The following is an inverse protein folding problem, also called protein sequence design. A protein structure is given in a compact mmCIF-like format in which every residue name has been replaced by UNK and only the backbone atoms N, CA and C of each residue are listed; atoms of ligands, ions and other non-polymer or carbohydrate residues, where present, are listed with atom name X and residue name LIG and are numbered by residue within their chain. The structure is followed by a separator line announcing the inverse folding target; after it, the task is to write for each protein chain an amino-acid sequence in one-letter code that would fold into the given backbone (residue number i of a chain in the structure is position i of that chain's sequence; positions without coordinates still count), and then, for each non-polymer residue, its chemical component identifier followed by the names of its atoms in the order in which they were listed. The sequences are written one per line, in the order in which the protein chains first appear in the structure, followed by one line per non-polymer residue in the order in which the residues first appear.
data_IF_791902692775
#
_entry.id   IF_791902692775
#
_cell.length_a   1.000
_cell.length_b   1.000
_cell.length_c   1.000
_cell.angle_alpha   90.00
_cell.angle_beta   90.00
_cell.angle_gamma   90.00
#
_symmetry.space_group_name_H-M   'P 1'
#
loop_
_entity.id
_entity.type
_entity.pdbx_description
1 polymer ?
#
# COMPACT_ATOMS: atom_id res chain seq x y z
N UNK A 1 -49.00 -0.83 5.96
CA UNK A 1 -47.35 -0.18 6.17
C UNK A 1 -46.92 -1.23 7.57
N UNK A 2 -46.24 -2.19 7.22
CA UNK A 2 -45.71 -3.13 7.96
C UNK A 2 -45.06 -2.44 8.82
N UNK A 3 -46.28 -2.96 10.68
CA UNK A 3 -45.39 -2.31 12.17
C UNK A 3 -44.06 -2.67 12.24
N UNK A 4 -43.54 -2.17 12.59
CA UNK A 4 -41.69 -2.16 12.67
C UNK A 4 -41.82 -3.30 14.10
N UNK A 5 -41.27 -4.06 14.03
CA UNK A 5 -40.84 -4.85 15.03
C UNK A 5 -39.96 -4.38 16.31
N UNK A 6 -40.50 -4.53 17.38
CA UNK A 6 -38.94 -3.55 18.52
C UNK A 6 -38.00 -4.12 18.25
N UNK A 7 -36.91 -3.25 18.71
CA UNK A 7 -35.46 -3.69 18.42
C UNK A 7 -35.14 -4.82 19.54
N UNK A 8 -35.81 -4.94 20.52
CA UNK A 8 -35.30 -5.85 21.97
C UNK A 8 -36.32 -7.40 21.36
N UNK A 9 -37.42 -7.44 20.20
CA UNK A 9 -37.75 -8.82 19.86
C UNK A 9 -36.45 -8.76 18.59
N UNK A 10 -36.62 -8.12 17.85
CA UNK A 10 -35.58 -8.39 16.67
C UNK A 10 -34.56 -9.10 17.11
N UNK A 11 -33.49 -8.53 18.17
CA UNK A 11 -32.62 -9.41 18.77
C UNK A 11 -32.74 -10.89 19.79
N UNK A 12 -33.90 -10.72 20.11
CA UNK A 12 -34.39 -12.13 20.92
C UNK A 12 -34.03 -11.93 22.56
N UNK A 13 -33.94 -10.36 23.19
CA UNK A 13 -33.53 -10.18 24.09
C UNK A 13 -34.53 -9.58 24.88
N UNK A 14 -34.36 -9.08 26.16
CA UNK A 14 -35.07 -8.27 27.38
C UNK A 14 -34.51 -6.97 27.16
N UNK A 15 -35.42 -6.16 27.53
CA UNK A 15 -35.52 -4.78 27.55
C UNK A 15 -34.55 -4.07 28.27
N UNK A 16 -33.69 -4.55 29.26
CA UNK A 16 -33.03 -4.63 30.29
C UNK A 16 -31.50 -5.39 29.86
N UNK A 17 -31.22 -5.90 28.88
CA UNK A 17 -30.03 -6.83 28.22
C UNK A 17 -28.89 -5.58 28.53
N UNK A 18 -27.87 -6.41 29.01
CA UNK A 18 -26.70 -5.80 29.21
C UNK A 18 -25.87 -5.72 27.79
N UNK A 19 -24.75 -5.24 27.72
CA UNK A 19 -24.03 -4.47 26.52
C UNK A 19 -23.74 -6.02 25.78
N UNK A 20 -23.10 -6.63 26.49
CA UNK A 20 -22.65 -8.10 26.15
C UNK A 20 -23.77 -8.85 25.77
N UNK A 21 -25.11 -8.95 26.52
CA UNK A 21 -25.72 -9.78 25.89
C UNK A 21 -26.45 -9.33 24.79
N UNK A 22 -26.26 -8.10 24.50
CA UNK A 22 -27.26 -7.32 22.94
C UNK A 22 -26.30 -7.63 21.93
N UNK A 23 -24.43 -7.75 22.49
CA UNK A 23 -23.36 -8.32 21.25
C UNK A 23 -23.22 -9.17 20.90
N UNK A 24 -23.95 -10.14 21.79
CA UNK A 24 -23.53 -11.95 21.86
C UNK A 24 -25.11 -12.26 20.89
N UNK A 25 -26.41 -11.57 21.06
CA UNK A 25 -27.38 -11.30 20.26
C UNK A 25 -27.05 -11.65 18.83
N UNK A 26 -26.78 -10.43 18.89
CA UNK A 26 -26.35 -9.55 17.69
C UNK A 26 -25.28 -10.93 16.63
N UNK A 27 -24.04 -10.88 17.19
CA UNK A 27 -23.20 -12.18 16.73
C UNK A 27 -23.61 -13.99 16.15
N UNK A 28 -24.75 -14.00 17.15
CA UNK A 28 -25.63 -15.31 16.73
C UNK A 28 -26.08 -15.68 15.84
N UNK A 29 -27.40 -14.31 15.60
CA UNK A 29 -28.16 -14.08 14.55
C UNK A 29 -27.43 -13.44 12.94
N UNK A 30 -26.58 -12.61 13.16
CA UNK A 30 -25.72 -11.93 12.00
C UNK A 30 -25.05 -12.96 11.76
N UNK A 31 -24.69 -14.39 12.23
CA UNK A 31 -24.06 -15.61 11.52
C UNK A 31 -25.13 -16.50 10.95
N UNK A 32 -26.40 -16.57 11.52
CA UNK A 32 -27.76 -17.20 10.97
C UNK A 32 -27.76 -16.52 9.58
N UNK A 33 -28.18 -15.67 9.72
CA UNK A 33 -28.71 -14.74 8.89
C UNK A 33 -27.94 -14.42 7.31
N UNK A 34 -26.47 -14.31 7.91
CA UNK A 34 -25.51 -13.82 6.99
C UNK A 34 -25.83 -14.39 5.17
N UNK A 35 -25.94 -13.51 4.37
CA UNK A 35 -26.38 -13.52 2.86
C UNK A 35 -25.19 -14.76 2.50
N UNK A 36 -24.37 -14.86 2.60
CA UNK A 36 -23.29 -16.36 2.49
C UNK A 36 -23.33 -17.48 2.72
N UNK A 37 -24.82 -17.76 3.58
CA UNK A 37 -24.41 -18.51 4.70
C UNK A 37 -26.57 -19.19 4.28
N UNK A 38 -27.01 -17.83 4.30
CA UNK A 38 -28.43 -18.56 4.38
C UNK A 38 -29.03 -17.84 3.24
N UNK A 39 -29.52 -18.82 2.47
CA UNK A 39 -30.28 -18.32 0.73
C UNK A 39 -31.58 -17.84 1.15
N UNK A 40 -32.70 -18.64 2.18
CA UNK A 40 -34.16 -17.95 2.34
C UNK A 40 -34.19 -16.55 1.55
N UNK A 41 -35.63 -16.59 1.36
CA UNK A 41 -35.59 -15.47 0.78
C UNK A 41 -36.11 -14.46 1.43
N UNK A 42 -36.41 -14.80 2.74
CA UNK A 42 -36.57 -13.22 3.82
C UNK A 42 -35.11 -13.38 4.86
N UNK A 43 -33.84 -14.15 4.57
CA UNK A 43 -32.78 -13.45 5.18
C UNK A 43 -32.04 -12.50 5.29
N UNK A 44 -32.28 -11.78 3.83
CA UNK A 44 -31.70 -10.22 4.06
C UNK A 44 -32.62 -9.64 4.54
N UNK A 45 -33.98 -9.71 4.35
CA UNK A 45 -34.35 -8.60 5.00
C UNK A 45 -34.55 -8.68 6.47
N UNK A 46 -34.27 -10.15 7.07
CA UNK A 46 -34.11 -10.44 8.75
C UNK A 46 -32.95 -9.99 8.94
N UNK A 47 -31.97 -10.00 8.30
CA UNK A 47 -30.45 -9.30 8.71
C UNK A 47 -30.28 -8.16 8.69
N UNK A 48 -31.14 -7.40 7.41
CA UNK A 48 -31.44 -5.82 7.47
C UNK A 48 -32.03 -5.20 8.85
N UNK A 49 -32.56 -5.78 9.22
CA UNK A 49 -33.49 -5.72 10.74
C UNK A 49 -32.28 -6.10 12.07
N UNK A 50 -31.95 -6.84 11.65
CA UNK A 50 -31.38 -7.37 12.88
C UNK A 50 -29.52 -6.05 13.05
N UNK A 51 -29.04 -5.70 11.73
CA UNK A 51 -28.53 -4.95 12.03
C UNK A 51 -29.04 -3.25 12.36
N UNK A 52 -30.28 -3.25 12.17
CA UNK A 52 -30.93 -1.77 12.52
C UNK A 52 -30.93 -1.87 14.00
N UNK A 53 -31.71 -2.77 14.38
CA UNK A 53 -31.85 -3.19 15.66
C UNK A 53 -30.52 -2.93 16.68
N UNK A 54 -29.37 -3.68 16.32
CA UNK A 54 -27.59 -3.63 16.84
C UNK A 54 -27.40 -2.03 16.97
N UNK A 55 -27.45 -1.26 15.77
CA UNK A 55 -26.97 -0.22 15.52
C UNK A 55 -27.57 0.84 16.41
N UNK A 56 -28.70 0.60 17.03
CA UNK A 56 -29.23 0.96 17.74
C UNK A 56 -29.32 0.71 19.64
N UNK A 57 -29.21 -0.29 19.90
CA UNK A 57 -29.40 -0.84 21.13
C UNK A 57 -27.71 -0.68 21.51
N UNK A 58 -26.51 -1.06 20.65
CA UNK A 58 -25.16 -0.93 20.98
C UNK A 58 -24.18 0.46 21.27
N UNK A 59 -25.42 1.71 21.05
CA UNK A 59 -24.99 2.64 21.56
C UNK A 59 -26.16 3.30 22.11
N UNK A 60 -25.34 3.67 23.90
CA UNK A 60 -26.15 4.15 24.89
C UNK A 60 -26.93 5.46 25.17
N UNK A 61 -26.73 6.00 23.99
CA UNK A 61 -27.40 7.23 23.75
C UNK A 61 -28.65 6.75 23.02
N UNK A 62 -28.20 6.54 21.63
CA UNK A 62 -29.29 6.14 21.09
C UNK A 62 -29.98 4.67 21.54
N UNK A 63 -29.86 4.02 22.78
CA UNK A 63 -30.59 3.39 23.12
C UNK A 63 -31.45 4.27 24.20
N UNK A 64 -30.90 4.62 24.92
CA UNK A 64 -31.34 5.91 25.88
C UNK A 64 -33.01 6.25 25.03
N UNK A 65 -32.43 6.99 23.92
CA UNK A 65 -33.82 7.78 23.25
C UNK A 65 -35.17 6.75 22.77
N UNK A 66 -34.51 5.48 22.10
CA UNK A 66 -35.33 4.51 21.94
C UNK A 66 -35.99 4.17 23.19
N UNK A 67 -35.45 3.79 24.22
CA UNK A 67 -36.62 3.61 25.19
C UNK A 67 -37.52 4.51 26.20
N UNK A 68 -37.14 5.97 25.41
CA UNK A 68 -37.86 6.57 25.87
C UNK A 68 -39.49 7.49 24.84
N UNK A 69 -38.97 7.00 23.73
CA UNK A 69 -39.64 7.69 22.55
C UNK A 69 -40.08 6.70 21.60
N UNK A 70 -39.61 5.47 21.79
CA UNK A 70 -39.42 4.45 20.60
C UNK A 70 -39.08 4.86 19.51
N UNK A 71 -39.88 3.93 18.24
CA UNK A 71 -39.50 4.59 17.01
C UNK A 71 -39.55 6.42 16.65
N UNK A 72 -40.51 7.24 17.58
CA UNK A 72 -40.97 8.08 16.85
C UNK A 72 -39.97 8.97 17.79
N UNK A 73 -39.26 8.85 18.41
CA UNK A 73 -37.93 9.22 19.05
C UNK A 73 -36.35 9.51 18.01
N UNK A 74 -36.88 8.24 17.24
CA UNK A 74 -36.25 8.18 16.25
C UNK A 74 -36.22 8.64 14.86
N UNK A 75 -37.30 9.06 14.39
CA UNK A 75 -37.83 9.49 13.26
C UNK A 75 -38.36 11.26 13.67
N UNK A 76 -37.90 11.82 15.00
CA UNK A 76 -38.19 12.92 15.10
C UNK A 76 -37.24 14.05 14.42
N UNK A 77 -36.14 13.40 13.38
CA UNK A 77 -34.96 14.59 13.43
C UNK A 77 -35.64 14.63 11.86
N UNK A 78 -37.42 14.39 11.36
CA UNK A 78 -37.57 14.67 10.28
C UNK A 78 -38.46 15.94 9.90
N UNK A 79 -38.12 16.62 10.77
CA UNK A 79 -38.51 18.09 10.45
C UNK A 79 -37.42 19.52 10.35
N UNK A 80 -36.69 18.50 8.87
CA UNK A 80 -35.68 19.74 8.08
C UNK A 80 -34.96 19.11 7.49
N UNK A 81 -35.45 18.52 6.12
CA UNK A 81 -34.24 18.10 5.08
C UNK A 81 -34.05 16.43 4.95
N UNK A 82 -34.79 15.78 3.92
CA UNK A 82 -34.06 15.09 3.26
C UNK A 82 -33.53 13.79 3.49
N UNK A 83 -34.69 13.09 4.05
CA UNK A 83 -34.13 11.36 4.09
C UNK A 83 -34.98 10.62 3.47
N UNK A 84 -34.78 10.75 2.19
CA UNK A 84 -35.67 10.24 1.01
C UNK A 84 -34.59 9.66 0.10
N UNK A 85 -34.06 8.98 -0.40
CA UNK A 85 -33.43 8.35 -1.11
C UNK A 85 -32.09 7.21 -1.07
N UNK A 86 -32.19 6.18 -0.11
CA UNK A 86 -31.57 5.25 -0.25
C UNK A 86 -31.90 3.50 -0.19
N UNK A 87 -32.25 3.75 -1.71
CA UNK A 87 -32.84 2.75 -2.77
C UNK A 87 -32.32 2.45 -3.51
N UNK A 88 -31.01 2.16 -4.30
CA UNK A 88 -29.85 1.55 -5.34
C UNK A 88 -28.56 1.94 -5.22
N UNK A 89 -28.38 0.42 -5.22
CA UNK A 89 -27.15 -0.16 -5.85
C UNK A 89 -26.32 -0.18 -4.62
N UNK A 90 -26.17 -0.99 -3.81
CA UNK A 90 -25.03 -1.65 -3.17
C UNK A 90 -24.31 -3.05 -3.39
N UNK A 91 -23.21 -3.02 -4.39
CA UNK A 91 -22.85 -3.94 -4.88
C UNK A 91 -21.78 -4.50 -3.71
N UNK A 92 -21.80 -5.30 -3.58
CA UNK A 92 -21.00 -6.52 -2.24
C UNK A 92 -19.75 -6.07 -2.80
N UNK A 93 -19.01 -5.19 -1.32
CA UNK A 93 -17.41 -5.49 -1.25
C UNK A 93 -17.10 -4.59 0.30
N UNK A 94 -16.63 -5.24 0.84
CA UNK A 94 -16.00 -4.91 2.10
C UNK A 94 -16.62 -4.20 3.64
N UNK A 95 -16.40 -4.64 4.43
CA UNK A 95 -17.05 -4.20 5.96
C UNK A 95 -16.41 -3.25 6.53
N UNK A 96 -14.97 -2.79 5.88
CA UNK A 96 -13.97 -2.02 6.72
C UNK A 96 -14.64 -0.48 6.33
N UNK A 97 -14.60 -0.58 4.93
CA UNK A 97 -15.36 0.86 4.29
C UNK A 97 -16.73 1.54 4.90
N UNK A 98 -17.54 0.67 5.25
CA UNK A 98 -18.94 1.12 5.97
C UNK A 98 -18.74 1.70 7.37
N UNK A 99 -17.10 1.10 8.10
CA UNK A 99 -17.42 1.96 9.61
C UNK A 99 -16.65 3.55 8.97
N UNK A 100 -15.95 3.82 7.93
CA UNK A 100 -15.32 5.03 7.65
C UNK A 100 -16.17 6.23 6.83
N UNK A 101 -17.06 5.58 6.00
CA UNK A 101 -18.29 6.10 5.73
C UNK A 101 -19.10 6.75 6.82
N UNK A 102 -19.61 6.03 7.54
CA UNK A 102 -20.63 6.28 8.76
C UNK A 102 -19.55 6.73 9.63
N UNK A 103 -18.14 6.90 9.65
CA UNK A 103 -18.00 7.66 10.93
C UNK A 103 -17.60 8.97 9.98
N UNK A 104 -17.40 9.62 8.91
CA UNK A 104 -17.57 10.74 8.58
C UNK A 104 -19.24 11.32 7.96
N UNK A 105 -19.93 10.73 7.75
CA UNK A 105 -21.25 11.10 8.07
C UNK A 105 -22.28 11.36 9.48
N UNK A 106 -21.85 10.83 10.47
CA UNK A 106 -22.47 10.89 11.65
C UNK A 106 -21.64 11.25 12.97
N UNK A 107 -20.33 11.07 12.61
CA UNK A 107 -18.94 11.51 13.42
C UNK A 107 -19.19 13.39 13.39
N UNK A 108 -19.79 14.28 12.21
CA UNK A 108 -19.33 15.61 11.86
C UNK A 108 -20.92 16.25 11.95
N UNK A 109 -21.98 15.45 12.69
CA UNK A 109 -23.19 16.32 12.22
C UNK A 109 -24.49 16.39 13.34
N UNK A 110 -24.21 16.07 14.71
CA UNK A 110 -25.51 16.02 15.63
C UNK A 110 -24.78 16.07 16.89
N UNK A 111 -24.14 16.92 17.33
CA UNK A 111 -23.56 16.82 19.20
C UNK A 111 -23.11 18.02 19.26
N UNK A 112 -23.13 19.28 19.19
CA UNK A 112 -22.62 20.62 20.04
C UNK A 112 -22.28 21.64 18.84
N UNK A 113 -22.98 22.46 19.25
CA UNK A 113 -21.98 23.92 19.23
C UNK A 113 -21.34 23.61 19.72
N UNK A 114 -20.00 23.04 19.54
CA UNK A 114 -18.61 23.09 19.58
C UNK A 114 -18.56 24.16 18.25
N UNK A 115 -17.84 25.50 18.59
CA UNK A 115 -17.27 26.59 18.05
C UNK A 115 -16.43 25.95 17.46
N UNK A 116 -16.46 25.28 16.41
CA UNK A 116 -15.53 24.23 15.45
C UNK A 116 -14.70 25.51 15.48
N UNK A 117 -13.56 25.91 16.00
CA UNK A 117 -12.74 26.96 15.69
C UNK A 117 -12.45 27.02 14.12
N UNK A 118 -12.70 27.46 13.03
CA UNK A 118 -12.80 27.44 11.89
C UNK A 118 -11.35 27.44 11.69
N UNK A 119 -10.41 26.32 11.03
CA UNK A 119 -8.85 26.50 11.29
C UNK A 119 -8.84 27.87 10.20
N UNK A 120 -8.30 28.84 10.67
CA UNK A 120 -8.07 29.60 9.93
C UNK A 120 -6.83 28.85 8.95
N UNK A 121 -7.57 29.22 7.64
CA UNK A 121 -6.76 28.92 6.53
C UNK A 121 -5.36 29.32 6.17
N UNK A 122 -4.87 30.26 7.35
CA UNK A 122 -3.80 30.29 7.38
C UNK A 122 -2.84 29.69 8.30
N UNK A 123 -3.27 29.09 9.03
CA UNK A 123 -2.32 27.65 10.06
C UNK A 123 -1.65 26.86 9.18
N UNK A 124 -0.30 26.55 9.96
CA UNK A 124 0.79 25.88 9.57
C UNK A 124 -0.03 24.10 8.59
N UNK A 125 0.88 24.39 7.32
CA UNK A 125 0.31 23.47 6.26
C UNK A 125 1.35 22.22 6.05
N UNK A 126 1.47 20.97 6.88
CA UNK A 126 2.34 19.89 5.84
C UNK A 126 2.28 20.56 4.17
N UNK A 127 4.12 20.40 3.91
CA UNK A 127 4.03 20.20 2.12
C UNK A 127 3.44 18.86 1.84
N UNK A 128 3.64 18.91 0.17
CA UNK A 128 3.14 17.85 -0.18
C UNK A 128 3.99 16.97 -0.47
N UNK A 129 4.07 15.29 -0.16
CA UNK A 129 4.64 14.18 -0.50
C UNK A 129 5.20 14.33 -2.07
N UNK A 130 6.66 13.84 -2.33
CA UNK A 130 6.96 13.64 -3.55
C UNK A 130 7.50 12.25 -3.62
N UNK A 131 7.05 12.13 -4.47
CA UNK A 131 7.08 10.61 -5.48
C UNK A 131 8.34 10.34 -6.49
N UNK A 132 9.67 9.29 -6.22
CA UNK A 132 10.46 9.30 -6.91
C UNK A 132 10.86 7.61 -6.90
N UNK A 133 11.13 7.35 -8.57
CA UNK A 133 11.38 5.72 -8.82
C UNK A 133 12.84 5.88 -8.95
N UNK A 134 13.74 4.81 -8.22
CA UNK A 134 15.05 4.77 -8.14
C UNK A 134 15.55 3.00 -8.61
N UNK A 135 16.03 3.10 -9.87
CA UNK A 135 16.67 2.03 -10.02
C UNK A 135 17.80 1.49 -9.52
N UNK A 136 17.60 0.23 -9.03
CA UNK A 136 19.05 -0.39 -8.04
C UNK A 136 19.84 -1.87 -9.30
N UNK A 137 21.08 -1.97 -8.73
CA UNK A 137 21.48 -3.08 -9.63
C UNK A 137 20.69 -4.79 -8.63
N UNK A 138 20.86 -5.76 -9.51
CA UNK A 138 20.38 -7.15 -8.65
C UNK A 138 21.17 -6.82 -7.03
N UNK A 139 22.32 -6.68 -7.05
CA UNK A 139 23.35 -7.48 -6.52
C UNK A 139 23.38 -5.97 -5.19
N UNK A 140 23.00 -4.94 -5.30
CA UNK A 140 22.49 -3.34 -4.53
C UNK A 140 21.34 -4.07 -3.89
N UNK A 141 20.38 -4.61 -4.39
CA UNK A 141 19.15 -5.10 -3.63
C UNK A 141 19.25 -6.55 -2.38
N UNK A 142 20.25 -7.28 -3.03
CA UNK A 142 20.21 -8.88 -2.06
C UNK A 142 21.09 -8.00 -0.99
N UNK A 143 22.12 -6.95 -1.11
CA UNK A 143 23.06 -6.93 -0.07
C UNK A 143 22.81 -5.69 0.67
N UNK A 144 22.19 -4.47 0.35
CA UNK A 144 21.64 -3.51 0.21
C UNK A 144 22.93 -2.18 0.08
N UNK A 145 22.90 -1.34 -0.36
CA UNK A 145 23.50 -0.05 -0.39
C UNK A 145 23.15 1.33 0.46
N UNK A 146 24.03 1.96 0.33
CA UNK A 146 23.64 3.43 0.75
C UNK A 146 24.10 4.33 -0.50
N UNK A 147 23.01 5.09 -0.72
CA UNK A 147 22.95 5.11 -2.12
C UNK A 147 22.84 6.86 -1.93
N UNK A 148 23.80 7.96 -2.89
CA UNK A 148 23.67 9.84 -2.23
C UNK A 148 22.68 10.35 -3.89
N UNK A 149 21.96 10.48 -3.65
CA UNK A 149 21.05 11.19 -4.45
C UNK A 149 21.05 12.88 -4.17
N UNK A 150 20.71 13.35 -5.26
CA UNK A 150 20.86 15.19 -5.62
C UNK A 150 19.37 15.07 -6.33
N UNK A 151 18.88 16.18 -5.00
CA UNK A 151 17.52 16.31 -4.83
C UNK A 151 17.47 17.95 -5.04
N UNK A 152 16.64 18.59 -5.46
CA UNK A 152 16.11 19.91 -5.92
C UNK A 152 14.86 20.24 -4.93
N UNK A 153 15.40 20.80 -3.77
CA UNK A 153 14.28 21.24 -2.56
C UNK A 153 13.98 22.96 -2.77
N UNK A 154 13.52 23.09 -1.84
CA UNK A 154 12.49 24.86 -1.56
C UNK A 154 12.96 24.82 -0.03
N UNK A 155 14.33 25.71 -0.02
CA UNK A 155 14.38 26.04 1.41
C UNK A 155 14.09 27.46 1.95
N UNK A 156 13.94 27.54 3.37
CA UNK A 156 13.48 29.07 3.72
C UNK A 156 14.89 29.66 3.23
N UNK A 157 14.76 30.74 2.40
CA UNK A 157 15.55 31.97 2.20
C UNK A 157 16.46 32.29 3.35
N UNK A 158 17.84 32.29 3.80
CA UNK A 158 18.44 32.37 4.58
C UNK A 158 18.68 34.24 5.14
N UNK A 159 18.45 35.05 4.15
CA UNK A 159 18.36 36.54 4.15
C UNK A 159 16.73 36.98 4.89
N UNK A 160 15.96 36.18 4.76
CA UNK A 160 14.07 36.86 5.11
C UNK A 160 13.73 35.69 5.86
N UNK A 161 14.59 34.82 6.14
CA UNK A 161 13.34 33.70 7.24
C UNK A 161 12.41 33.05 6.88
N UNK A 162 11.96 33.34 5.37
CA UNK A 162 10.44 32.51 4.79
C UNK A 162 9.47 33.81 5.10
N UNK A 163 9.69 34.98 5.85
CA UNK A 163 9.03 36.35 5.07
C UNK A 163 8.67 37.01 3.37
N UNK A 164 9.70 36.75 2.99
CA UNK A 164 9.88 37.05 1.38
C UNK A 164 9.83 38.48 1.69
N UNK A 165 9.92 39.43 2.67
CA UNK A 165 10.29 41.06 2.62
C UNK A 165 11.92 41.12 3.15
N UNK A 166 12.17 42.19 2.74
CA UNK A 166 14.07 42.91 2.44
C UNK A 166 14.16 43.01 3.89
N UNK A 167 12.58 43.50 5.27
CA UNK A 167 13.32 43.55 6.34
C UNK A 167 12.04 43.44 7.08
N UNK A 168 11.81 42.74 8.48
CA UNK A 168 10.97 42.54 9.05
C UNK A 168 9.85 43.75 9.45
N UNK A 169 9.84 45.32 9.08
CA UNK A 169 9.15 45.87 8.77
C UNK A 169 8.15 46.65 7.84
N UNK A 170 8.57 45.61 6.97
CA UNK A 170 8.74 45.70 4.98
C UNK A 170 7.01 44.73 5.40
N UNK A 171 6.58 43.92 6.39
CA UNK A 171 5.24 43.01 6.45
C UNK A 171 4.98 43.67 7.33
N UNK A 172 3.54 43.83 5.95
CA UNK A 172 2.05 44.30 7.26
C UNK A 172 1.27 43.76 6.79
N UNK A 173 0.27 44.00 8.12
CA UNK A 173 -1.33 43.03 7.94
C UNK A 173 -2.22 42.92 6.45
N UNK A 174 -2.37 42.58 6.20
CA UNK A 174 -3.20 42.76 5.09
C UNK A 174 -4.24 43.43 5.02
N UNK A 175 -4.30 44.45 4.81
CA UNK A 175 -5.75 45.22 4.65
C UNK A 175 -6.75 45.28 4.02
N UNK A 176 -6.88 44.29 3.26
CA UNK A 176 -8.58 43.83 2.76
C UNK A 176 -9.03 42.45 3.56
N UNK A 177 -8.18 41.83 4.05
CA UNK A 177 -8.71 40.73 5.01
C UNK A 177 -8.18 40.26 6.29
N UNK A 178 -7.47 41.52 6.72
CA UNK A 178 -7.31 41.77 8.27
C UNK A 178 -6.47 40.91 8.81
N UNK A 179 -5.71 39.98 8.28
CA UNK A 179 -5.03 38.92 8.42
C UNK A 179 -5.19 37.63 8.08
N UNK A 180 -6.27 37.19 7.99
CA UNK A 180 -7.72 36.22 7.81
C UNK A 180 -6.48 35.48 6.53
N UNK A 181 -6.55 36.10 5.49
CA UNK A 181 -5.91 34.83 4.08
C UNK A 181 -7.62 35.04 3.42
N UNK A 182 -8.02 35.65 4.09
CA UNK A 182 -9.75 35.09 3.00
C UNK A 182 -10.88 36.04 3.12
N UNK A 183 -11.28 36.26 2.26
CA UNK A 183 -12.63 37.05 2.41
C UNK A 183 -14.19 36.49 1.87
N UNK A 184 -15.30 37.34 2.86
CA UNK A 184 -15.99 36.55 2.40
C UNK A 184 -16.94 37.42 1.79
N UNK A 185 -17.38 36.66 0.84
CA UNK A 185 -18.35 37.69 0.04
C UNK A 185 -20.05 36.71 0.31
N UNK A 186 -20.74 37.80 -0.02
CA UNK A 186 -22.40 37.29 0.36
C UNK A 186 -22.46 37.76 -0.83
N UNK A 187 -23.41 36.86 -1.83
CA UNK A 187 -24.46 36.93 -2.65
C UNK A 187 -26.38 36.72 -2.40
N UNK A 188 -25.98 37.56 -2.84
CA UNK A 188 -28.18 37.22 -2.53
C UNK A 188 -28.67 36.91 -3.75
N UNK A 189 -29.24 35.45 -3.77
CA UNK A 189 -29.75 35.14 -4.93
C UNK A 189 -31.44 34.94 -4.53
N UNK A 190 -32.12 34.52 -5.78
CA UNK A 190 -33.17 34.50 -5.48
C UNK A 190 -33.87 33.22 -4.31
N UNK A 191 -33.15 32.58 -3.89
CA UNK A 191 -33.31 31.64 -2.94
C UNK A 191 -32.83 31.77 -1.56
N UNK A 192 -32.00 32.68 -1.00
CA UNK A 192 -31.06 33.21 -0.41
C UNK A 192 -30.14 33.68 0.01
N UNK A 193 -29.40 34.39 1.18
CA UNK A 193 -27.67 34.80 1.25
C UNK A 193 -26.93 33.52 1.31
N UNK A 194 -26.07 33.78 0.48
CA UNK A 194 -25.00 32.24 0.34
C UNK A 194 -23.82 33.65 0.81
N UNK A 195 -22.73 32.94 1.43
CA UNK A 195 -22.00 33.29 2.18
C UNK A 195 -20.20 31.70 1.26
N UNK A 196 -19.90 32.96 0.88
CA UNK A 196 -18.79 32.45 0.23
C UNK A 196 -17.52 32.85 0.31
N UNK A 197 -16.90 32.06 0.86
CA UNK A 197 -15.42 32.18 1.53
C UNK A 197 -14.11 32.16 0.20
N UNK A 198 -13.69 32.98 -0.23
CA UNK A 198 -12.68 32.88 -0.89
C UNK A 198 -11.40 33.39 -0.60
N UNK A 199 -10.46 32.72 -1.09
CA UNK A 199 -8.92 33.56 -1.63
C UNK A 199 -8.49 35.04 -1.29
N UNK A 200 -7.77 35.51 -0.48
CA UNK A 200 -7.81 37.08 -0.29
C UNK A 200 -7.27 37.22 -1.72
N UNK A 201 -7.59 38.20 -2.71
CA UNK A 201 -6.98 38.67 -3.81
C UNK A 201 -5.42 39.17 -3.88
N UNK A 202 -5.41 40.20 -2.70
CA UNK A 202 -4.11 40.83 -2.42
C UNK A 202 -3.03 40.59 -1.46
N UNK A 203 -3.31 39.53 -0.79
CA UNK A 203 -2.05 38.30 -0.16
C UNK A 203 -2.40 37.04 -0.64
N UNK A 204 -3.16 36.86 -1.41
CA UNK A 204 -3.40 35.09 -1.93
C UNK A 204 -3.15 34.33 -0.60
N UNK A 205 -3.77 34.92 0.41
CA UNK A 205 -4.35 33.83 1.18
C UNK A 205 -3.24 33.79 2.42
N UNK A 206 -1.87 34.87 2.34
CA UNK A 206 -0.85 34.88 3.40
C UNK A 206 -1.26 35.92 4.70
N UNK A 207 -2.49 36.66 4.35
CA UNK A 207 -2.69 37.35 5.61
C UNK A 207 -1.98 38.68 5.25
N UNK A 208 -0.46 38.97 5.01
CA UNK A 208 0.26 39.63 5.13
C UNK A 208 0.41 40.29 3.63
N UNK A 209 0.85 41.68 3.50
CA UNK A 209 1.67 42.48 2.49
C UNK A 209 2.94 42.99 2.50
N UNK A 210 3.75 42.08 1.61
CA UNK A 210 4.73 43.10 1.74
C UNK A 210 5.08 44.22 0.92
N UNK A 211 5.94 45.35 1.47
CA UNK A 211 6.12 46.52 0.87
C UNK A 211 7.06 46.42 -0.33
N UNK A 212 8.27 45.65 0.80
CA UNK A 212 9.67 45.85 -0.77
C UNK A 212 9.91 44.14 -0.26
N UNK A 213 10.01 43.28 -1.51
CA UNK A 213 10.46 42.47 -1.60
C UNK A 213 11.86 41.92 -1.42
N UNK A 214 12.13 40.92 -0.44
CA UNK A 214 13.65 40.26 -0.25
C UNK A 214 14.24 40.28 -1.77
N UNK A 215 15.62 40.84 -1.83
CA UNK A 215 16.31 40.65 -3.08
C UNK A 215 17.01 39.78 -3.43
N UNK A 216 16.75 38.65 -2.53
CA UNK A 216 17.48 37.11 -2.90
C UNK A 216 16.48 36.32 -3.37
N UNK A 217 15.53 35.90 -2.77
CA UNK A 217 14.28 35.01 -2.93
C UNK A 217 12.90 35.45 -4.02
N UNK A 218 13.52 37.21 -4.07
CA UNK A 218 12.35 37.83 -4.89
C UNK A 218 11.16 38.23 -4.28
N UNK A 219 10.61 37.75 -3.08
CA UNK A 219 9.93 38.01 -2.47
C UNK A 219 9.00 36.19 -2.25
N UNK A 220 9.74 35.31 -2.69
CA UNK A 220 8.77 34.08 -2.41
C UNK A 220 9.37 33.69 -0.90
N UNK A 221 10.05 34.26 -0.17
CA UNK A 221 10.84 33.48 1.11
C UNK A 221 11.47 32.34 1.13
N UNK A 222 11.43 31.78 -0.12
CA UNK A 222 12.16 30.74 -0.61
C UNK A 222 13.55 30.08 -1.36
N UNK A 223 14.31 29.78 -1.86
CA UNK A 223 15.17 29.78 -2.40
C UNK A 223 15.45 28.05 -2.93
N UNK A 224 15.21 27.70 -4.31
CA UNK A 224 15.55 26.29 -4.82
C UNK A 224 17.00 25.97 -4.36
N UNK A 225 17.74 24.79 -3.45
CA UNK A 225 18.58 24.53 -3.27
C UNK A 225 18.62 23.06 -3.81
N UNK A 226 19.85 22.47 -4.19
CA UNK A 226 20.27 21.10 -4.57
C UNK A 226 20.79 20.96 -3.49
N UNK A 227 20.57 19.66 -2.71
CA UNK A 227 21.02 18.75 -1.54
C UNK A 227 20.96 17.77 -2.30
N UNK A 228 22.92 17.06 -1.75
CA UNK A 228 22.57 15.71 -1.66
C UNK A 228 22.02 14.72 -0.22
N UNK A 229 21.40 13.26 -0.47
CA UNK A 229 20.62 12.85 0.53
C UNK A 229 21.28 11.50 0.67
N UNK A 230 21.49 11.22 1.53
CA UNK A 230 22.15 9.77 1.49
C UNK A 230 21.06 8.66 1.83
N UNK A 231 20.97 7.61 0.74
CA UNK A 231 19.43 6.74 1.02
C UNK A 231 20.23 5.34 1.25
N UNK A 232 19.71 5.20 2.62
CA UNK A 232 20.14 3.83 3.11
C UNK A 232 19.10 2.90 2.42
N UNK A 233 19.58 2.07 1.55
CA UNK A 233 18.99 0.68 1.10
C UNK A 233 18.82 -0.48 1.89
N UNK A 234 18.31 -1.17 2.21
CA UNK A 234 18.12 -2.54 3.02
C UNK A 234 18.61 -3.70 2.23
N UNK A 235 19.05 -4.55 2.93
CA UNK A 235 19.48 -6.01 2.17
C UNK A 235 18.08 -6.38 2.07
N UNK A 236 17.69 -7.13 1.19
CA UNK A 236 17.08 -8.13 0.72
C UNK A 236 15.41 -7.05 -0.20
N UNK A 237 15.86 -6.03 -0.14
CA UNK A 237 14.62 -4.94 -0.96
C UNK A 237 14.32 -5.87 -2.01
N UNK A 238 12.93 -5.09 -2.56
CA UNK A 238 12.38 -5.75 -3.40
C UNK A 238 11.43 -4.80 -4.19
N UNK A 239 10.99 -4.87 -5.59
CA UNK A 239 10.63 -3.77 -6.83
C UNK A 239 9.59 -3.81 -6.39
N UNK A 240 9.49 -2.79 -6.42
CA UNK A 240 7.73 -2.12 -6.36
C UNK A 240 7.73 -1.40 -4.52
N UNK A 241 8.69 -1.69 -3.61
CA UNK A 241 9.11 -1.04 -2.27
C UNK A 241 9.12 0.32 -2.16
N UNK A 242 9.14 0.94 -1.15
CA UNK A 242 9.13 1.90 -1.09
C UNK A 242 9.90 2.14 -0.04
N UNK A 243 11.07 3.42 -0.10
CA UNK A 243 11.65 3.93 0.76
C UNK A 243 11.29 5.51 1.41
N UNK A 244 10.76 5.46 2.71
CA UNK A 244 10.66 6.90 3.32
C UNK A 244 11.41 7.67 3.76
N UNK A 245 11.50 9.18 2.81
CA UNK A 245 13.15 9.85 3.29
C UNK A 245 12.16 11.33 3.89
N UNK A 246 11.94 11.59 5.40
CA UNK A 246 11.39 12.24 6.60
C UNK A 246 11.99 13.97 5.58
N UNK A 247 10.74 14.87 5.41
CA UNK A 247 11.04 15.70 5.22
C UNK A 247 11.78 16.27 4.24
N UNK A 248 12.03 15.54 2.83
CA UNK A 248 12.27 15.65 1.52
C UNK A 248 11.75 15.72 0.65
N UNK A 249 9.78 16.15 0.78
CA UNK A 249 9.10 16.38 0.35
C UNK A 249 9.01 17.84 -0.51
N UNK A 250 8.05 18.21 -1.06
CA UNK A 250 7.65 19.71 -1.22
C UNK A 250 7.84 20.40 0.15
N UNK A 251 7.79 21.78 -0.16
CA UNK A 251 8.16 22.60 1.33
C UNK A 251 6.64 22.92 1.77
N UNK A 252 6.36 22.99 2.90
CA UNK A 252 5.19 23.28 3.78
C UNK A 252 4.76 24.83 4.09
N UNK A 253 3.71 24.97 3.99
CA UNK A 253 2.95 26.32 3.73
C UNK A 253 2.94 27.19 5.64
N UNK A 254 2.86 28.56 4.96
CA UNK A 254 2.53 29.12 6.72
C UNK A 254 3.67 28.54 7.90
N UNK A 255 4.55 28.14 7.70
CA UNK A 255 5.77 27.57 8.83
C UNK A 255 5.39 26.37 8.89
N UNK A 256 4.41 25.46 8.11
CA UNK A 256 4.39 24.04 8.26
C UNK A 256 5.58 23.22 7.58
N UNK A 257 5.58 22.00 8.21
CA UNK A 257 6.73 21.17 7.92
C UNK A 257 6.58 20.46 6.36
N UNK A 258 7.95 20.48 5.90
CA UNK A 258 8.24 19.86 4.41
C UNK A 258 7.71 18.24 4.69
N UNK A 259 6.63 18.30 3.12
CA UNK A 259 6.30 16.83 2.70
C UNK A 259 7.34 15.96 2.93
N UNK A 260 7.04 14.94 2.72
CA UNK A 260 8.59 13.65 2.84
C UNK A 260 8.37 13.37 0.77
N UNK A 261 9.99 12.37 0.84
CA UNK A 261 9.79 11.61 -0.11
C UNK A 261 9.95 10.35 -0.24
N UNK A 262 8.90 10.11 -0.97
CA UNK A 262 8.92 8.16 -1.24
C UNK A 262 9.57 8.07 -2.31
N UNK A 263 10.86 6.87 -2.35
CA UNK A 263 11.08 6.45 -3.09
C UNK A 263 10.59 4.72 -3.51
N UNK A 264 10.25 5.18 -4.98
CA UNK A 264 9.64 3.42 -5.18
C UNK A 264 10.96 2.93 -5.70
N UNK A 265 11.47 1.38 -5.15
CA UNK A 265 12.74 0.85 -5.71
C UNK A 265 11.87 -0.01 -6.74
N UNK A 266 13.00 0.12 -7.42
CA UNK A 266 13.10 -0.92 -8.96
C UNK A 266 14.18 -1.88 -9.39
N UNK A 267 14.27 -2.63 -8.58
CA UNK A 267 15.45 -3.62 -8.96
C UNK A 267 15.18 -4.37 -10.67
N UNK A 268 16.54 -3.54 -11.19
CA UNK A 268 17.49 -4.08 -12.74
C UNK A 268 17.11 -5.52 -12.62
N UNK A 269 16.87 -6.74 -13.61
CA UNK A 269 17.26 -7.99 -14.09
C UNK A 269 18.69 -8.38 -13.88
N UNK A 270 19.37 -9.68 -13.28
CA UNK A 270 20.35 -9.83 -13.71
C UNK A 270 20.27 -10.92 -14.87
N UNK A 271 21.05 -11.11 -15.63
CA UNK A 271 21.67 -11.40 -16.85
C UNK A 271 21.14 -13.15 -16.62
N UNK A 272 22.08 -13.91 -15.11
CA UNK A 272 21.74 -15.14 -14.86
C UNK A 272 21.23 -15.60 -13.37
N UNK A 273 21.05 -14.46 -12.99
CA UNK A 273 20.31 -14.91 -11.34
C UNK A 273 18.36 -14.28 -11.55
N UNK A 274 17.65 -15.18 -10.98
CA UNK A 274 16.38 -14.78 -11.38
C UNK A 274 16.11 -15.19 -9.58
N UNK A 275 15.17 -13.83 -9.03
CA UNK A 275 14.44 -13.56 -7.37
C UNK A 275 13.49 -14.08 -7.25
N UNK A 276 13.30 -14.63 -6.62
CA UNK A 276 11.49 -15.04 -5.37
C UNK A 276 12.02 -14.89 -4.29
N UNK A 277 11.20 -13.71 -3.97
CA UNK A 277 11.03 -13.70 -2.28
C UNK A 277 12.56 -13.30 -2.16
N UNK A 278 13.51 -14.43 -0.85
CA UNK A 278 14.64 -14.19 -0.50
C UNK A 278 15.33 -15.54 -1.50
N UNK A 279 14.63 -16.29 -2.26
CA UNK A 279 15.36 -17.29 -2.84
C UNK A 279 15.95 -16.88 -4.31
N UNK A 280 17.16 -17.02 -4.54
CA UNK A 280 18.10 -17.06 -6.02
C UNK A 280 17.91 -17.94 -6.38
N UNK A 281 17.13 -18.20 -8.10
CA UNK A 281 17.10 -18.76 -9.04
C UNK A 281 18.47 -18.87 -9.88
N UNK A 282 19.15 -19.83 -9.95
CA UNK A 282 20.18 -20.43 -11.44
C UNK A 282 20.08 -21.44 -12.60
N UNK A 283 20.23 -21.46 -13.44
CA UNK A 283 19.87 -22.64 -14.49
C UNK A 283 21.70 -22.49 -14.93
N UNK A 284 22.19 -23.81 -14.62
CA UNK A 284 23.63 -24.12 -15.08
C UNK A 284 23.44 -25.44 -15.83
N UNK A 285 23.94 -25.10 -17.16
CA UNK A 285 24.74 -26.19 -18.43
C UNK A 285 25.40 -27.19 -17.90
N UNK A 286 24.31 -27.82 -17.42
CA UNK A 286 26.05 -29.27 -17.76
C UNK A 286 25.39 -30.37 -18.98
N UNK A 287 27.36 -30.47 -19.22
CA UNK A 287 27.15 -31.67 -20.43
C UNK A 287 26.48 -33.33 -20.25
N UNK A 288 26.13 -33.91 -21.16
CA UNK A 288 25.22 -35.49 -20.70
C UNK A 288 26.18 -36.03 -20.72
N UNK A 289 27.96 -36.35 -20.37
CA UNK A 289 28.43 -36.98 -19.97
C UNK A 289 28.37 -36.82 -18.49
N UNK A 290 28.68 -35.19 -18.07
CA UNK A 290 28.99 -35.16 -16.59
C UNK A 290 27.50 -35.37 -15.94
N UNK A 291 26.48 -35.24 -16.50
CA UNK A 291 25.36 -35.94 -15.89
C UNK A 291 24.86 -37.41 -15.61
N UNK A 292 25.53 -38.23 -16.41
CA UNK A 292 25.52 -39.54 -16.36
C UNK A 292 26.52 -40.34 -15.03
N UNK A 293 27.95 -39.27 -15.29
CA UNK A 293 29.25 -40.22 -14.76
C UNK A 293 28.59 -39.09 -13.02
N UNK A 294 28.44 -38.35 -13.22
CA UNK A 294 28.40 -37.34 -11.92
C UNK A 294 29.38 -36.67 -11.92
N UNK A 295 29.71 -34.88 -11.57
CA UNK A 295 30.81 -33.92 -11.83
C UNK A 295 30.40 -33.33 -9.97
N UNK A 296 31.84 -32.58 -10.14
CA UNK A 296 31.66 -31.55 -9.26
C UNK A 296 32.23 -30.21 -10.12
N UNK A 297 31.65 -29.50 -9.65
CA UNK A 297 31.51 -27.73 -10.37
C UNK A 297 31.21 -27.08 -9.71
N UNK A 298 32.13 -25.69 -9.93
CA UNK A 298 32.03 -24.47 -9.18
C UNK A 298 30.86 -23.76 -9.47
N UNK A 299 29.67 -23.62 -8.58
CA UNK A 299 28.49 -22.50 -9.20
C UNK A 299 28.68 -21.58 -8.34
N UNK A 300 28.09 -20.27 -9.16
CA UNK A 300 28.36 -18.89 -8.75
C UNK A 300 26.81 -18.73 -8.11
N UNK A 301 27.37 -18.04 -6.83
CA UNK A 301 26.10 -17.58 -6.16
C UNK A 301 26.66 -16.08 -6.01
N UNK A 302 25.19 -15.47 -5.23
CA UNK A 302 25.95 -13.92 -5.05
C UNK A 302 26.80 -13.92 -3.61
N UNK A 303 27.17 -14.91 -3.34
CA UNK A 303 27.97 -14.77 -2.09
C UNK A 303 29.24 -15.35 -2.50
N UNK A 304 29.91 -15.43 -3.48
CA UNK A 304 30.91 -16.16 -4.61
C UNK A 304 30.62 -17.50 -4.54
N UNK A 305 31.66 -18.13 -5.13
CA UNK A 305 31.71 -19.73 -6.40
C UNK A 305 31.71 -20.66 -4.55
N UNK A 306 30.27 -21.61 -5.17
CA UNK A 306 30.13 -22.73 -4.04
C UNK A 306 30.75 -24.06 -5.20
N UNK A 307 31.79 -24.97 -4.50
CA UNK A 307 31.65 -26.77 -4.91
C UNK A 307 30.50 -27.29 -5.19
N UNK A 308 29.59 -27.40 -5.70
CA UNK A 308 28.65 -28.33 -5.76
C UNK A 308 28.73 -29.93 -5.94
N UNK A 309 28.82 -30.68 -6.02
CA UNK A 309 28.38 -32.10 -6.83
C UNK A 309 27.06 -32.83 -6.90
N UNK A 310 26.99 -32.95 -8.47
CA UNK A 310 26.21 -32.90 -9.28
C UNK A 310 26.25 -34.91 -9.21
N UNK A 311 25.14 -35.82 -8.50
CA UNK A 311 25.04 -37.51 -8.51
C UNK A 311 25.60 -37.56 -9.98
N UNK A 312 25.74 -39.01 -10.28
CA UNK A 312 25.30 -39.90 -11.23
C UNK A 312 24.31 -39.73 -11.26
N UNK A 313 23.61 -40.02 -12.94
CA UNK A 313 22.26 -39.97 -13.20
C UNK A 313 21.53 -39.19 -13.14
N UNK A 314 22.20 -37.59 -12.91
CA UNK A 314 21.31 -36.28 -12.68
C UNK A 314 20.22 -36.29 -13.96
N UNK A 315 19.09 -36.07 -13.69
CA UNK A 315 18.38 -35.72 -14.92
C UNK A 315 18.13 -33.80 -15.15
N UNK A 316 17.48 -33.92 -16.58
CA UNK A 316 17.13 -32.47 -16.85
C UNK A 316 16.33 -32.01 -15.86
N UNK A 317 16.36 -30.39 -15.50
CA UNK A 317 15.26 -30.20 -14.76
C UNK A 317 15.69 -30.38 -13.26
N UNK A 318 16.61 -31.37 -12.60
CA UNK A 318 16.83 -31.32 -11.22
C UNK A 318 17.22 -30.22 -10.80
N UNK A 319 16.71 -29.96 -9.62
CA UNK A 319 17.15 -28.71 -8.68
C UNK A 319 17.66 -29.00 -7.64
N UNK A 320 19.30 -28.42 -7.08
CA UNK A 320 19.94 -28.36 -6.14
C UNK A 320 19.50 -27.33 -5.36
N UNK A 321 19.36 -27.62 -4.10
CA UNK A 321 19.45 -26.51 -3.01
C UNK A 321 20.79 -26.00 -1.95
N UNK A 322 21.66 -24.66 -2.72
CA UNK A 322 22.63 -24.45 -1.95
C UNK A 322 21.81 -23.54 -0.70
N UNK A 323 22.10 -24.14 0.47
CA UNK A 323 21.38 -23.20 1.68
C UNK A 323 22.08 -22.11 2.21
N UNK A 324 21.25 -21.11 2.71
CA UNK A 324 21.84 -19.75 3.09
C UNK A 324 22.69 -18.93 1.81
N UNK A 325 22.49 -19.14 0.88
CA UNK A 325 22.73 -18.74 -0.54
C UNK A 325 22.20 -17.36 -1.06
N UNK A 326 21.15 -17.38 -0.43
CA UNK A 326 20.02 -16.58 -1.25
C UNK A 326 20.33 -15.01 -0.66
N UNK A 327 18.99 -14.26 -0.69
CA UNK A 327 19.41 -13.33 0.20
C UNK A 327 18.76 -12.74 1.24
N UNK A 328 18.94 -11.76 2.36
CA UNK A 328 19.25 -11.60 3.17
C UNK A 328 17.03 -11.15 3.43
N UNK A 329 16.51 -11.39 4.60
CA UNK A 329 15.40 -11.42 4.91
C UNK A 329 15.58 -9.96 5.21
N UNK A 330 14.45 -8.87 4.35
CA UNK A 330 14.08 -7.72 5.05
C UNK A 330 13.47 -7.41 6.41
N UNK A 331 12.86 -8.38 6.89
CA UNK A 331 12.03 -8.28 8.18
C UNK A 331 13.41 -8.77 9.53
N UNK A 332 14.30 -9.15 9.07
CA UNK A 332 15.28 -9.86 9.56
C UNK A 332 14.95 -11.63 9.70
N UNK A 333 15.77 -12.46 9.60
CA UNK A 333 15.58 -14.06 9.77
C UNK A 333 17.01 -14.95 8.94
N UNK A 334 16.63 -15.78 8.56
CA UNK A 334 17.79 -16.90 8.01
C UNK A 334 17.07 -16.21 6.74
N UNK A 335 18.86 -16.18 6.09
CA UNK A 335 18.65 -15.81 4.85
C UNK A 335 18.71 -17.10 3.73
N UNK A 336 17.45 -16.56 2.14
CA UNK A 336 16.99 -17.17 1.39
C UNK A 336 18.35 -18.80 0.62
N UNK A 337 17.79 -19.75 0.44
CA UNK A 337 18.55 -20.47 -0.18
C UNK A 337 18.46 -20.30 -2.04
N UNK A 338 19.41 -20.81 -2.09
CA UNK A 338 19.99 -20.54 -4.15
C UNK A 338 19.50 -21.73 -4.19
N UNK A 339 18.44 -21.96 -5.26
CA UNK A 339 18.50 -23.33 -6.41
C UNK A 339 18.72 -23.25 -7.77
N UNK A 340 19.48 -24.06 -7.47
CA UNK A 340 20.41 -24.77 -9.20
C UNK A 340 19.54 -25.60 -9.64
N UNK A 341 19.37 -25.06 -10.88
CA UNK A 341 18.72 -25.99 -12.05
C UNK A 341 19.21 -26.27 -12.94
N UNK A 342 19.76 -27.64 -12.67
CA UNK A 342 20.73 -28.69 -13.97
C UNK A 342 19.72 -28.42 -15.59
N UNK A 343 20.05 -28.12 -16.49
CA UNK A 343 20.12 -28.03 -17.49
C UNK A 343 21.33 -28.95 -18.62
N UNK A 344 20.40 -30.03 -19.07
CA UNK A 344 21.47 -30.93 -19.92
C UNK A 344 21.32 -30.22 -21.53
N UNK A 345 23.10 -30.30 -21.82
CA UNK A 345 23.29 -29.46 -22.87
C UNK A 345 24.18 -31.14 -23.24
N UNK A 346 23.14 -31.34 -24.69
CA UNK A 346 24.32 -32.14 -25.79
C UNK A 346 25.12 -31.63 -26.39
N UNK A 347 26.07 -31.63 -26.46
CA UNK A 347 27.38 -31.09 -27.87
C UNK A 347 26.98 -31.12 -29.68
N UNK A 348 26.91 -30.17 -29.80
CA UNK A 348 26.75 -29.42 -31.30
C UNK A 348 28.02 -30.07 -32.35
N UNK A 349 28.70 -30.12 -31.83
CA UNK A 349 29.87 -30.78 -32.31
C UNK A 349 30.83 -31.49 -31.45
N UNK A 350 31.28 -32.36 -32.34
CA UNK A 350 32.12 -33.68 -31.30
C UNK A 350 33.12 -33.56 -32.34
N UNK A 351 34.67 -33.73 -31.66
CA UNK A 351 35.58 -34.14 -32.09
C UNK A 351 35.73 -35.41 -32.98
N UNK A 352 36.88 -35.89 -33.53
CA UNK A 352 36.69 -37.47 -34.21
C UNK A 352 37.19 -38.57 -33.17
N UNK A 353 37.44 -38.34 -32.27
CA UNK A 353 38.09 -39.00 -31.10
C UNK A 353 36.57 -39.02 -30.36
N UNK A 354 35.71 -37.90 -29.60
CA UNK A 354 34.49 -38.02 -29.37
C UNK A 354 33.59 -38.77 -29.91
N UNK A 355 33.39 -38.31 -31.11
CA UNK A 355 32.60 -39.07 -32.18
C UNK A 355 32.63 -40.84 -31.88
N UNK A 356 34.23 -41.54 -32.27
CA UNK A 356 34.24 -42.48 -32.21
C UNK A 356 33.75 -43.32 -30.69
N UNK A 357 33.94 -42.74 -29.72
CA UNK A 357 34.22 -43.00 -28.23
C UNK A 357 32.05 -43.38 -28.10
N UNK A 358 31.42 -41.92 -28.60
CA UNK A 358 29.87 -41.96 -28.77
C UNK A 358 29.64 -43.32 -29.63
N UNK A 359 30.15 -43.36 -31.04
CA UNK A 359 29.49 -44.50 -31.72
C UNK A 359 29.88 -46.00 -30.82
N UNK A 360 30.75 -46.17 -29.87
CA UNK A 360 31.40 -47.52 -29.20
C UNK A 360 30.31 -47.56 -28.04
N UNK A 361 29.89 -46.02 -27.55
CA UNK A 361 28.72 -46.11 -26.10
C UNK A 361 27.24 -46.59 -26.91
N UNK A 362 26.87 -46.34 -28.64
CA UNK A 362 26.24 -46.43 -28.97
C UNK A 362 25.86 -48.10 -29.30
N UNK A 363 26.61 -48.65 -29.88
CA UNK A 363 27.04 -50.06 -29.80
C UNK A 363 26.92 -50.47 -28.89
N UNK A 364 27.56 -50.94 -27.81
CA UNK A 364 26.96 -51.23 -26.50
C UNK A 364 26.13 -51.03 -25.85
N UNK A 365 25.41 -49.88 -26.11
CA UNK A 365 23.21 -49.81 -26.15
C UNK A 365 22.74 -50.48 -26.55
N UNK A 366 22.84 -50.94 -27.72
CA UNK A 366 22.22 -51.68 -28.64
C UNK A 366 22.20 -52.93 -28.35
N UNK A 367 23.63 -53.54 -28.14
CA UNK A 367 24.01 -54.71 -27.89
C UNK A 367 23.82 -55.42 -26.31
N UNK A 368 23.24 -54.70 -25.61
CA UNK A 368 22.46 -54.61 -24.08
C UNK A 368 21.07 -55.10 -24.42
N UNK A 369 20.83 -56.40 -24.09
CA UNK A 369 19.69 -57.27 -23.62
C UNK A 369 18.71 -56.43 -23.04
N UNK A 370 18.82 -54.79 -22.44
CA UNK A 370 17.73 -54.12 -21.59
C UNK A 370 17.03 -53.45 -22.95
N UNK A 371 15.29 -53.15 -22.33
CA UNK A 371 14.91 -52.30 -23.36
C UNK A 371 15.36 -51.09 -23.61
N UNK A 372 15.59 -50.26 -24.73
CA UNK A 372 15.63 -49.09 -24.81
C UNK A 372 14.96 -48.03 -23.87
N UNK A 373 14.85 -46.30 -23.55
CA UNK A 373 14.45 -45.60 -23.36
C UNK A 373 12.83 -45.49 -24.65
N UNK A 374 13.37 -45.59 -25.78
CA UNK A 374 12.14 -45.53 -26.24
C UNK A 374 11.33 -46.54 -26.25
N UNK A 375 11.81 -47.76 -26.24
CA UNK A 375 10.77 -48.78 -25.94
C UNK A 375 9.67 -49.06 -24.77
N UNK A 376 10.55 -48.92 -23.90
CA UNK A 376 9.92 -48.13 -21.99
C UNK A 376 8.70 -47.42 -22.53
N UNK A 377 9.37 -46.25 -23.17
CA UNK A 377 8.07 -45.43 -23.70
C UNK A 377 6.90 -45.91 -24.43
N UNK A 378 6.98 -46.60 -25.51
CA UNK A 378 6.54 -47.26 -26.78
C UNK A 378 5.48 -48.05 -25.87
N UNK A 379 5.72 -49.10 -24.77
CA UNK A 379 4.77 -49.97 -23.91
C UNK A 379 3.93 -48.90 -23.29
N UNK A 380 4.54 -47.71 -22.57
CA UNK A 380 3.22 -46.82 -22.16
C UNK A 380 1.96 -46.32 -22.69
N UNK A 381 2.22 -46.29 -23.85
CA UNK A 381 1.05 -46.01 -24.83
C UNK A 381 0.53 -47.37 -25.50
N UNK A 382 0.77 -47.82 -25.85
CA UNK A 382 0.36 -49.35 -26.29
C UNK A 382 -0.33 -49.97 -25.15
#
# INVERSE_FOLDING_TARGET
MAEKRDYYEVLGISKGASDAEIKKAYRSLAKKYHPDVNKEADAEAKFKEINEAYEVLSDPQKRQTYDQFGFAGMNGSQAGGGFGGFGGGFNAGGFDDLNDIFSSFFGGGMGGFSTGSRRSSNGPRKGEDRYMRMNISFMDACFGKTETISLTVEEQCDQCHGTGAASPSDVETCPTCHGSGSVVTQQRTAFGVFQSQSVCPDCHGTGKKIRKACPKCGGTGYEKKRISVDIKIPAGIQTGQQLRVSGKGERGYNGGPNGDLYLEINVLPHESFERDGKDIYLDIPVSAVDATLGVSIDVPTIHGDVTMKIPAGTQDGTRMRLKGKGTADLHGGRDGDQIVTVRITVEKSLSRKERELYEQLQELQNSSKGETAWEKFKKKFM
#
